data_IF_977035955259
#
_entry.id   IF_977035955259
#
_cell.length_a   1.000
_cell.length_b   1.000
_cell.length_c   1.000
_cell.angle_alpha   90.00
_cell.angle_beta   90.00
_cell.angle_gamma   90.00
#
_symmetry.space_group_name_H-M   'P 1'
#
loop_
_entity.id
_entity.type
_entity.pdbx_description
1 polymer ?
#
# COMPACT_ATOMS: atom_id res chain seq x y z
N UNK A 1 8.84 -32.73 -18.28
CA UNK A 1 9.01 -31.16 -18.93
C UNK A 1 7.12 -30.71 -18.78
N UNK A 2 6.27 -31.60 -19.14
CA UNK A 2 4.66 -31.63 -19.21
C UNK A 2 4.41 -30.83 -18.27
N UNK A 3 4.74 -31.40 -17.13
CA UNK A 3 4.13 -31.08 -15.79
C UNK A 3 5.01 -29.31 -15.05
N UNK A 4 6.37 -29.17 -15.57
CA UNK A 4 6.71 -27.72 -15.14
C UNK A 4 5.76 -26.67 -16.26
N UNK A 5 5.94 -27.17 -17.83
CA UNK A 5 4.50 -26.20 -18.32
C UNK A 5 3.60 -26.11 -17.79
N UNK A 6 3.21 -26.82 -17.31
CA UNK A 6 1.42 -26.95 -16.49
C UNK A 6 1.12 -25.72 -15.77
N UNK A 7 2.39 -26.14 -14.86
CA UNK A 7 2.77 -25.32 -13.39
C UNK A 7 2.52 -23.87 -13.85
N UNK A 8 3.33 -24.01 -14.70
CA UNK A 8 3.55 -22.05 -15.19
C UNK A 8 2.81 -21.67 -15.75
N UNK A 9 1.40 -22.76 -16.47
CA UNK A 9 0.46 -21.79 -16.93
C UNK A 9 -0.47 -21.78 -15.92
N UNK A 10 -0.24 -22.54 -14.75
CA UNK A 10 -1.39 -21.98 -13.50
C UNK A 10 -0.93 -21.32 -12.94
N UNK A 11 0.02 -20.87 -12.70
CA UNK A 11 0.48 -19.69 -12.07
C UNK A 11 0.47 -18.36 -13.12
N UNK A 12 1.12 -17.91 -14.06
CA UNK A 12 0.00 -16.99 -15.36
C UNK A 12 -1.05 -16.31 -15.00
N UNK A 13 -2.37 -17.69 -14.68
CA UNK A 13 -3.49 -17.26 -14.67
C UNK A 13 -4.48 -17.09 -12.94
N UNK A 14 -3.12 -16.76 -12.55
CA UNK A 14 -3.19 -16.47 -10.57
C UNK A 14 -3.52 -14.92 -10.80
N UNK A 15 -4.07 -13.85 -11.19
CA UNK A 15 -3.79 -12.74 -11.36
C UNK A 15 -4.82 -11.82 -10.40
N UNK A 16 -4.91 -12.43 -9.05
CA UNK A 16 -5.97 -12.13 -8.41
C UNK A 16 -6.15 -10.77 -7.99
N UNK A 17 -5.31 -10.19 -8.45
CA UNK A 17 -4.88 -8.25 -8.03
C UNK A 17 -5.36 -8.00 -9.00
N UNK A 18 -5.01 -8.14 -10.20
CA UNK A 18 -5.85 -7.26 -11.45
C UNK A 18 -7.31 -7.41 -11.38
N UNK A 19 -7.85 -8.28 -11.03
CA UNK A 19 -9.24 -8.74 -10.59
C UNK A 19 -9.91 -7.47 -9.66
N UNK A 20 -9.27 -7.69 -8.52
CA UNK A 20 -9.64 -6.85 -7.01
C UNK A 20 -8.97 -5.23 -7.63
N UNK A 21 -8.15 -4.70 -8.30
CA UNK A 21 -7.96 -3.39 -8.65
C UNK A 21 -9.32 -3.12 -9.78
N UNK A 22 -9.80 -3.64 -10.32
CA UNK A 22 -10.57 -3.32 -11.69
C UNK A 22 -11.76 -3.13 -10.52
N UNK A 23 -12.36 -4.16 -9.98
CA UNK A 23 -13.24 -3.81 -8.89
C UNK A 23 -13.34 -2.94 -8.43
N UNK A 24 -12.38 -2.39 -7.28
CA UNK A 24 -12.11 -1.32 -6.96
C UNK A 24 -12.56 0.26 -7.90
N UNK A 25 -11.63 0.09 -8.71
CA UNK A 25 -12.23 0.79 -9.82
C UNK A 25 -13.18 1.46 -10.62
N UNK A 26 -14.06 0.07 -10.72
CA UNK A 26 -15.51 0.19 -11.16
C UNK A 26 -16.39 0.85 -9.42
N UNK A 27 -15.97 0.43 -9.18
CA UNK A 27 -16.94 0.58 -7.42
C UNK A 27 -16.68 2.13 -7.05
N UNK A 28 -15.87 2.78 -7.30
CA UNK A 28 -15.08 4.21 -7.22
C UNK A 28 -16.09 5.53 -8.30
N UNK A 29 -16.54 4.65 -9.55
CA UNK A 29 -16.85 4.84 -10.62
C UNK A 29 -18.19 5.27 -10.66
N UNK A 30 -18.78 4.30 -9.77
CA UNK A 30 -20.25 4.14 -9.56
C UNK A 30 -20.98 4.83 -8.69
N UNK A 31 -19.49 4.95 -7.68
CA UNK A 31 -20.42 5.94 -6.37
C UNK A 31 -19.68 7.66 -6.91
N UNK A 32 -19.03 7.22 -7.77
CA UNK A 32 -18.61 8.71 -8.14
C UNK A 32 -19.81 9.74 -9.02
N UNK A 33 -20.26 8.41 -9.92
CA UNK A 33 -22.23 8.99 -10.45
C UNK A 33 -23.30 9.25 -9.39
N UNK A 34 -22.98 8.26 -8.81
CA UNK A 34 -24.07 8.84 -8.05
C UNK A 34 -23.52 9.76 -7.51
N UNK A 35 -22.70 10.18 -6.51
CA UNK A 35 -22.54 11.80 -5.94
C UNK A 35 -22.97 12.66 -7.09
N UNK A 36 -22.27 12.33 -8.62
CA UNK A 36 -22.81 13.19 -9.77
C UNK A 36 -24.59 14.01 -9.71
N UNK A 37 -25.10 12.76 -9.52
CA UNK A 37 -26.77 12.35 -9.28
C UNK A 37 -26.88 13.49 -8.44
N UNK A 38 -26.63 13.27 -7.45
CA UNK A 38 -26.61 13.90 -6.25
C UNK A 38 -26.45 15.49 -6.35
N UNK A 39 -25.48 15.85 -6.78
CA UNK A 39 -25.26 16.97 -7.00
C UNK A 39 -25.59 18.03 -7.97
N UNK A 40 -26.37 17.21 -9.17
CA UNK A 40 -27.52 17.92 -9.81
C UNK A 40 -28.36 18.14 -9.23
N UNK A 41 -28.92 17.13 -8.55
CA UNK A 41 -30.22 17.21 -7.55
C UNK A 41 -30.45 18.36 -7.03
N UNK A 42 -29.16 18.63 -5.97
CA UNK A 42 -29.34 18.63 -4.64
C UNK A 42 -28.37 20.28 -5.46
N UNK A 43 -28.55 21.15 -6.51
CA UNK A 43 -27.69 22.35 -6.79
C UNK A 43 -28.38 23.56 -5.85
N UNK A 44 -29.39 23.51 -5.20
CA UNK A 44 -29.58 24.36 -4.60
C UNK A 44 -28.77 24.93 -3.41
N UNK A 45 -29.10 26.55 -3.34
CA UNK A 45 -28.21 27.10 -2.39
C UNK A 45 -28.58 27.08 -1.04
N UNK A 46 -28.20 26.89 -0.36
CA UNK A 46 -27.72 26.57 1.78
C UNK A 46 -27.02 27.10 2.37
N UNK A 47 -27.33 27.74 3.40
CA UNK A 47 -26.25 28.67 4.19
C UNK A 47 -25.23 27.64 5.02
N UNK A 48 -24.34 27.72 4.56
CA UNK A 48 -23.28 27.36 5.67
C UNK A 48 -22.28 28.22 6.23
N UNK A 49 -22.44 27.95 7.29
CA UNK A 49 -21.43 28.76 8.79
C UNK A 49 -20.09 28.37 8.68
N UNK A 50 -19.45 28.48 8.47
CA UNK A 50 -17.68 28.13 8.04
C UNK A 50 -16.80 28.94 9.68
N UNK A 51 -17.59 28.70 10.93
CA UNK A 51 -17.46 29.42 12.06
C UNK A 51 -17.19 30.81 11.85
N UNK A 52 -16.68 31.55 11.16
CA UNK A 52 -15.99 33.06 10.94
C UNK A 52 -17.01 33.75 9.78
N UNK A 53 -17.87 32.87 8.87
CA UNK A 53 -18.52 33.52 7.67
C UNK A 53 -19.75 32.92 7.66
N UNK A 54 -21.02 33.41 7.12
CA UNK A 54 -22.30 32.46 6.92
C UNK A 54 -22.47 33.05 5.23
N UNK A 55 -22.17 31.66 4.28
CA UNK A 55 -22.74 32.17 2.95
C UNK A 55 -23.59 31.24 2.43
N UNK A 56 -24.19 31.66 1.48
CA UNK A 56 -25.34 30.72 0.93
C UNK A 56 -24.61 30.21 -0.43
N UNK A 57 -23.66 28.66 -0.37
CA UNK A 57 -23.14 28.26 -1.43
C UNK A 57 -23.90 26.83 -1.56
N UNK A 58 -24.35 26.54 -2.60
CA UNK A 58 -24.62 25.74 -3.60
C UNK A 58 -24.22 24.27 -2.62
N UNK A 59 -25.28 23.39 -2.32
CA UNK A 59 -24.39 22.49 -0.95
C UNK A 59 -24.01 21.24 -1.28
N UNK A 60 -23.84 20.90 -2.80
CA UNK A 60 -22.88 20.39 -3.60
C UNK A 60 -21.44 20.59 -3.35
N UNK A 61 -20.98 21.71 -3.34
CA UNK A 61 -19.74 22.23 -2.86
C UNK A 61 -19.18 21.66 -1.53
N UNK A 62 -20.10 21.66 -0.81
CA UNK A 62 -19.95 21.18 0.95
C UNK A 62 -19.55 19.28 0.16
N UNK A 63 -20.38 18.83 -0.12
CA UNK A 63 -20.38 17.08 -0.22
C UNK A 63 -19.27 17.45 -1.41
N UNK A 64 -18.64 17.97 -2.35
CA UNK A 64 -17.60 17.37 -3.10
C UNK A 64 -16.68 17.54 -2.09
N UNK A 65 -15.99 18.57 -1.74
CA UNK A 65 -14.93 19.13 -1.13
C UNK A 65 -14.77 17.90 0.37
N UNK A 66 -15.79 17.64 0.90
CA UNK A 66 -16.04 16.50 1.90
C UNK A 66 -15.55 15.32 1.77
N UNK A 67 -15.93 15.25 0.91
CA UNK A 67 -16.05 13.82 0.13
C UNK A 67 -14.17 13.54 -0.60
N UNK A 68 -14.16 14.78 -1.21
CA UNK A 68 -12.35 14.90 -1.56
C UNK A 68 -11.40 14.29 -0.49
N UNK A 69 -11.88 15.43 0.59
CA UNK A 69 -11.07 15.78 1.90
C UNK A 69 -11.09 14.31 2.50
N UNK A 70 -12.27 13.67 2.47
CA UNK A 70 -12.43 12.22 2.97
C UNK A 70 -11.28 10.91 2.28
N UNK A 71 -11.16 11.40 0.91
CA UNK A 71 -11.10 10.53 -0.20
C UNK A 71 -9.35 10.54 -0.09
N UNK A 72 -8.90 11.40 0.26
CA UNK A 72 -7.57 11.95 0.16
C UNK A 72 -6.97 11.47 1.69
N UNK A 73 -7.49 11.65 2.81
CA UNK A 73 -7.00 10.92 4.18
C UNK A 73 -6.84 9.86 4.07
N UNK A 74 -7.62 9.45 3.54
CA UNK A 74 -8.10 7.83 3.42
C UNK A 74 -6.81 7.69 2.43
N UNK A 75 -6.51 7.86 1.39
CA UNK A 75 -5.50 7.57 0.44
C UNK A 75 -4.22 7.82 0.96
N UNK A 76 -3.72 8.97 2.01
CA UNK A 76 -2.99 9.51 2.63
C UNK A 76 -2.02 8.24 3.57
N UNK A 77 -3.33 7.96 4.07
CA UNK A 77 -3.33 6.56 5.30
C UNK A 77 -3.28 5.81 5.36
N UNK A 78 -3.26 5.31 3.50
CA UNK A 78 -3.28 3.90 3.04
C UNK A 78 -1.64 3.66 2.59
N UNK A 79 -1.66 4.94 1.94
CA UNK A 79 0.16 5.10 1.31
C UNK A 79 1.12 5.21 2.48
N UNK A 80 0.86 5.49 4.13
CA UNK A 80 1.50 5.94 4.86
C UNK A 80 1.87 4.49 5.10
N UNK A 81 0.69 3.24 5.76
CA UNK A 81 0.74 1.74 5.67
C UNK A 81 1.03 0.97 4.72
N UNK A 82 1.43 1.53 3.37
CA UNK A 82 1.42 0.64 2.51
C UNK A 82 3.21 0.63 2.27
N UNK A 83 3.83 1.51 2.94
CA UNK A 83 5.00 1.76 2.99
C UNK A 83 5.96 1.19 4.15
N UNK A 84 5.03 1.45 5.22
CA UNK A 84 5.74 0.36 6.90
C UNK A 84 5.39 -0.56 6.31
N UNK A 85 4.60 -1.44 5.98
CA UNK A 85 4.14 -2.78 5.17
C UNK A 85 5.81 -3.39 4.78
N UNK A 86 6.12 -2.77 3.56
CA UNK A 86 6.92 -2.72 2.69
C UNK A 86 8.59 -2.60 3.21
N UNK A 87 8.60 -1.66 3.74
CA UNK A 87 10.20 -2.00 4.68
C UNK A 87 10.04 -2.63 5.59
N UNK A 88 8.67 -3.58 6.37
CA UNK A 88 8.65 -4.53 7.28
C UNK A 88 9.44 -5.76 6.53
N UNK A 89 8.76 -5.82 5.37
CA UNK A 89 8.71 -6.97 4.15
C UNK A 89 10.35 -6.76 3.48
N UNK A 90 10.94 -5.99 3.64
CA UNK A 90 12.37 -5.88 2.78
C UNK A 90 13.31 -6.81 4.57
N UNK A 91 13.05 -6.31 5.45
CA UNK A 91 13.64 -6.74 6.71
C UNK A 91 13.13 -7.70 7.09
N UNK A 92 12.25 -8.71 7.19
CA UNK A 92 11.85 -10.11 7.06
C UNK A 92 13.14 -11.15 5.83
N UNK A 93 12.70 -10.50 4.59
CA UNK A 93 13.64 -11.10 3.50
C UNK A 93 15.02 -10.91 4.51
N UNK A 94 15.52 -9.93 4.69
CA UNK A 94 16.59 -9.68 4.72
C UNK A 94 17.35 -10.58 6.52
N UNK A 95 16.37 -10.62 6.93
CA UNK A 95 16.52 -11.73 8.43
C UNK A 95 16.71 -13.48 7.63
N UNK A 96 15.20 -13.28 6.83
CA UNK A 96 15.17 -14.95 6.40
C UNK A 96 16.56 -15.17 5.38
N UNK A 97 17.31 -15.11 4.62
CA UNK A 97 18.54 -14.42 3.93
C UNK A 97 19.71 -14.85 4.91
N UNK A 98 19.73 -14.03 6.34
CA UNK A 98 20.64 -14.26 6.97
C UNK A 98 20.79 -15.96 8.17
N UNK A 99 19.42 -16.14 7.96
CA UNK A 99 19.00 -17.38 8.40
C UNK A 99 19.60 -18.93 7.81
N UNK A 100 19.59 -18.39 6.53
CA UNK A 100 19.49 -19.27 5.53
C UNK A 100 20.53 -19.52 4.90
N UNK A 101 21.41 -18.30 5.27
CA UNK A 101 23.32 -18.99 4.49
C UNK A 101 23.83 -19.93 6.15
N UNK A 102 24.51 -20.79 5.48
CA UNK A 102 25.43 -22.01 6.44
C UNK A 102 26.11 -21.13 7.46
N UNK A 103 26.67 -20.95 8.60
CA UNK A 103 27.74 -20.46 9.35
C UNK A 103 28.99 -21.12 8.87
N UNK A 104 29.58 -20.08 7.99
CA UNK A 104 30.77 -20.71 7.17
C UNK A 104 31.17 -18.89 6.57
N UNK A 105 31.98 -18.47 7.51
CA UNK A 105 33.18 -18.34 7.81
C UNK A 105 33.54 -17.20 8.66
N UNK A 106 33.39 -16.86 10.12
CA UNK A 106 33.86 -16.25 10.94
C UNK A 106 34.86 -16.96 12.63
N UNK A 107 35.55 -17.45 12.12
CA UNK A 107 36.71 -18.03 12.61
C UNK A 107 37.49 -18.62 11.30
N UNK A 108 39.09 -17.70 10.72
CA UNK A 108 40.28 -17.99 11.35
C UNK A 108 41.04 -16.84 10.23
N UNK A 109 42.07 -15.74 11.31
CA UNK A 109 43.26 -15.91 11.65
C UNK A 109 43.52 -14.50 12.30
N UNK A 110 43.21 -14.84 13.78
CA UNK A 110 44.06 -14.05 15.28
C UNK A 110 44.48 -14.81 16.11
N UNK A 111 45.76 -15.38 16.40
CA UNK A 111 46.71 -15.99 17.07
C UNK A 111 46.18 -17.53 16.60
N UNK A 112 47.81 -18.14 16.02
CA UNK A 112 48.67 -18.55 16.94
C UNK A 112 49.72 -18.96 15.91
N UNK A 113 50.61 -18.32 15.80
CA UNK A 113 52.10 -18.18 15.36
C UNK A 113 53.19 -17.25 15.73
N UNK A 114 53.42 -17.48 17.13
CA UNK A 114 54.67 -17.05 18.16
C UNK A 114 55.69 -17.83 18.97
N UNK A 115 55.99 -19.15 18.61
CA UNK A 115 57.17 -19.75 19.10
C UNK A 115 56.86 -20.33 20.50
N UNK A 116 56.82 -21.36 20.85
CA UNK A 116 57.22 -22.49 21.88
C UNK A 116 58.54 -22.00 22.73
N UNK A 117 58.48 -22.66 23.85
CA UNK A 117 59.92 -22.66 24.45
C UNK A 117 60.33 -24.36 24.83
N UNK A 118 61.52 -24.49 24.45
CA UNK A 118 62.51 -25.66 24.26
C UNK A 118 63.75 -25.27 24.61
N UNK A 119 64.29 -25.48 26.56
CA UNK A 119 66.15 -25.60 26.52
C UNK A 119 66.91 -24.52 26.32
#
# INVERSE_FOLDING_TARGET
MKALAFNLFLKIGRDDGYMKMQWILISALVFALITAVFAVVNVEPVQVNFMFTTTSTPLILVILTSTLLGGLIVGLFGMVRQYKLQRKVKQLEKQLHEVQLPPAVSSTTSEVEQKEPIE
#
